data_IF_749090532684
#
_entry.id   IF_749090532684
#
_cell.length_a   1.000
_cell.length_b   1.000
_cell.length_c   1.000
_cell.angle_alpha   90.00
_cell.angle_beta   90.00
_cell.angle_gamma   90.00
#
_symmetry.space_group_name_H-M   'P 1'
#
loop_
_entity.id
_entity.type
_entity.pdbx_description
1 polymer ?
#
# COMPACT_ATOMS: atom_id res chain seq x y z
N UNK A 1 19.15 4.03 -2.38
CA UNK A 1 18.06 5.17 -2.45
C UNK A 1 17.78 5.54 -1.42
N UNK A 2 17.81 5.50 -0.19
CA UNK A 2 17.00 5.73 0.81
C UNK A 2 17.55 7.27 1.78
N UNK A 3 18.62 7.56 1.04
CA UNK A 3 19.26 8.93 1.37
C UNK A 3 19.05 10.11 0.08
N UNK A 4 18.38 9.83 -1.22
CA UNK A 4 18.20 10.55 -2.25
C UNK A 4 16.55 10.81 -1.85
N UNK A 5 16.05 9.55 -1.43
CA UNK A 5 14.42 9.96 -1.35
C UNK A 5 14.30 10.37 -0.23
N UNK A 6 15.00 10.71 0.99
CA UNK A 6 14.90 11.66 2.21
C UNK A 6 16.04 13.40 2.26
N UNK A 7 16.05 13.23 0.56
CA UNK A 7 16.98 14.94 0.65
C UNK A 7 15.85 15.26 0.59
N UNK A 8 16.28 16.73 1.38
CA UNK A 8 15.26 17.67 1.50
C UNK A 8 16.14 19.00 0.39
N UNK A 9 17.20 18.72 -0.48
CA UNK A 9 17.86 19.62 -1.30
C UNK A 9 16.58 19.57 -2.53
N UNK A 10 16.51 21.06 -2.45
CA UNK A 10 15.03 21.84 -3.24
C UNK A 10 15.67 20.94 -4.87
N UNK A 11 16.85 21.01 -5.51
CA UNK A 11 17.17 20.20 -6.84
C UNK A 11 16.99 18.84 -6.84
N UNK A 12 17.36 18.25 -6.01
CA UNK A 12 17.35 16.64 -6.06
C UNK A 12 15.96 16.36 -5.65
N UNK A 13 14.94 16.85 -4.77
CA UNK A 13 14.07 16.61 -4.93
C UNK A 13 12.83 17.20 -5.49
N UNK A 14 12.79 18.20 -6.24
CA UNK A 14 12.08 18.30 -7.37
C UNK A 14 11.93 17.86 -8.40
N UNK A 15 13.56 17.40 -8.76
CA UNK A 15 13.47 16.62 -10.34
C UNK A 15 13.42 15.19 -10.19
N UNK A 16 13.56 14.50 -8.63
CA UNK A 16 13.25 13.29 -8.42
C UNK A 16 11.61 12.92 -8.53
N UNK A 17 10.59 14.07 -7.71
CA UNK A 17 9.09 14.32 -7.55
C UNK A 17 8.62 14.25 -8.91
N UNK A 18 9.32 15.46 -9.72
CA UNK A 18 8.62 15.73 -10.92
C UNK A 18 8.62 14.28 -12.12
N UNK A 19 9.71 13.72 -12.37
CA UNK A 19 10.18 12.34 -12.84
C UNK A 19 9.19 11.39 -12.79
N UNK A 20 9.42 11.14 -11.22
CA UNK A 20 8.54 10.49 -10.55
C UNK A 20 6.52 10.53 -10.95
N UNK A 21 6.47 11.53 -10.75
CA UNK A 21 4.99 11.88 -10.95
C UNK A 21 4.69 11.85 -12.81
N UNK A 22 5.21 11.90 -13.39
CA UNK A 22 5.48 12.27 -15.07
C UNK A 22 5.20 10.40 -15.64
N UNK A 23 6.38 9.38 -14.87
CA UNK A 23 6.27 8.25 -15.15
C UNK A 23 5.43 7.77 -14.84
N UNK A 24 4.55 7.86 -13.88
CA UNK A 24 3.42 6.97 -13.11
C UNK A 24 2.30 7.78 -12.95
N UNK A 25 1.85 8.73 -13.45
CA UNK A 25 0.51 9.57 -14.09
C UNK A 25 0.23 10.00 -12.48
N UNK A 26 0.89 10.33 -11.68
CA UNK A 26 0.16 10.70 -10.36
C UNK A 26 -1.00 11.42 -10.23
N UNK A 27 -2.08 11.59 -9.74
CA UNK A 27 -3.04 12.17 -9.87
C UNK A 27 -2.95 13.00 -8.09
N UNK A 28 -2.80 14.55 -8.82
CA UNK A 28 -2.63 15.31 -6.92
C UNK A 28 -4.21 16.52 -6.79
N UNK A 29 -5.02 16.20 -7.90
CA UNK A 29 -6.14 16.58 -7.48
C UNK A 29 -6.53 16.21 -6.19
N UNK A 30 -6.67 14.60 -5.97
CA UNK A 30 -6.78 14.60 -4.48
C UNK A 30 -6.08 14.69 -3.72
N UNK A 31 -4.68 14.71 -3.74
CA UNK A 31 -4.17 14.97 -2.35
C UNK A 31 -4.40 15.92 -1.60
N UNK A 32 -3.89 16.11 -0.25
CA UNK A 32 -4.20 17.17 0.40
C UNK A 32 -3.25 18.57 -0.02
N UNK A 33 -1.84 17.68 -0.28
CA UNK A 33 -1.00 19.10 -0.92
C UNK A 33 -0.95 18.75 -2.27
N UNK A 34 -1.31 19.98 -2.94
CA UNK A 34 -1.92 19.32 -5.02
C UNK A 34 -0.45 19.98 -5.58
N UNK A 35 0.32 20.63 -4.84
CA UNK A 35 1.66 21.30 -5.03
C UNK A 35 2.98 20.37 -5.20
N UNK A 36 3.56 19.23 -5.86
CA UNK A 36 4.21 18.85 -6.05
C UNK A 36 5.50 19.56 -5.38
N UNK A 37 6.14 20.77 -5.79
CA UNK A 37 7.02 21.43 -4.84
C UNK A 37 6.89 21.72 -3.60
N UNK A 38 5.94 21.55 -3.03
CA UNK A 38 5.83 21.77 -1.36
C UNK A 38 5.87 20.88 -0.67
N UNK A 39 6.33 19.66 -0.98
CA UNK A 39 6.98 18.41 -0.36
C UNK A 39 8.31 18.87 -0.23
N UNK A 40 9.00 18.75 0.93
CA UNK A 40 10.03 18.48 1.40
C UNK A 40 11.17 18.22 0.88
N UNK A 41 10.78 16.37 0.49
CA UNK A 41 11.22 15.16 0.18
C UNK A 41 10.61 14.07 -1.17
N UNK A 42 10.96 13.73 -1.84
CA UNK A 42 10.49 12.10 -2.39
C UNK A 42 9.71 11.87 -1.22
N UNK A 43 10.38 11.16 0.09
CA UNK A 43 9.57 10.00 1.16
C UNK A 43 8.01 11.06 0.97
N UNK A 44 8.01 12.47 1.48
CA UNK A 44 7.10 13.06 1.56
C UNK A 44 5.72 12.95 0.79
N UNK A 45 6.08 13.38 -0.28
CA UNK A 45 5.51 12.80 -1.89
C UNK A 45 4.85 11.33 -1.55
N UNK A 46 6.00 10.67 -1.66
CA UNK A 46 5.36 9.08 -1.94
C UNK A 46 4.30 9.05 -0.61
N UNK A 47 4.65 9.10 0.74
CA UNK A 47 3.92 9.17 1.44
C UNK A 47 2.96 10.03 1.53
N UNK A 48 2.31 11.00 0.61
CA UNK A 48 1.56 12.29 0.50
C UNK A 48 -0.02 12.04 1.53
N UNK A 49 -0.45 12.70 1.82
CA UNK A 49 -1.99 12.79 2.44
C UNK A 49 -3.26 12.72 1.66
N UNK A 50 -3.88 12.50 1.51
CA UNK A 50 -4.81 12.35 0.38
C UNK A 50 -6.03 13.79 1.14
N UNK A 51 -6.97 14.09 0.84
CA UNK A 51 -7.86 15.11 1.12
C UNK A 51 -9.05 14.24 1.48
N UNK A 52 -9.86 15.06 2.87
CA UNK A 52 -10.74 14.17 3.46
C UNK A 52 -12.38 14.13 2.24
N UNK A 53 -13.14 12.87 2.51
CA UNK A 53 -13.67 12.30 2.08
C UNK A 53 -13.65 11.92 0.53
N UNK A 54 -12.45 11.89 0.43
CA UNK A 54 -11.97 11.45 -1.41
C UNK A 54 -11.85 9.56 -1.36
N UNK A 55 -12.30 9.33 -0.45
CA UNK A 55 -12.15 8.10 0.24
C UNK A 55 -13.35 7.83 1.41
N UNK A 56 -14.41 7.63 0.51
CA UNK A 56 -15.36 7.05 1.88
C UNK A 56 -15.49 5.26 2.38
N UNK A 57 -15.34 5.56 3.70
CA UNK A 57 -15.42 4.31 4.44
C UNK A 57 -16.53 3.44 4.23
N UNK A 58 -17.39 2.68 4.11
CA UNK A 58 -18.78 1.64 4.77
C UNK A 58 -18.62 2.06 6.25
N UNK A 59 -19.56 2.63 6.49
CA UNK A 59 -20.04 2.39 7.94
C UNK A 59 -20.61 0.97 8.82
N UNK A 60 -21.17 0.11 7.59
CA UNK A 60 -21.80 -0.76 8.36
C UNK A 60 -20.51 -1.81 8.84
N UNK A 61 -20.63 -2.08 10.81
CA UNK A 61 -20.47 -2.96 11.98
C UNK A 61 -19.87 -4.41 10.77
N UNK A 62 -20.27 -5.19 10.19
CA UNK A 62 -20.09 -5.99 9.49
C UNK A 62 -19.44 -6.57 8.23
N UNK A 63 -19.08 -4.91 7.82
CA UNK A 63 -18.15 -5.07 6.54
C UNK A 63 -16.17 -4.85 7.06
N UNK A 64 -16.02 -5.49 6.19
CA UNK A 64 -14.39 -5.12 5.99
C UNK A 64 -14.13 -5.22 4.77
N UNK A 65 -13.13 -3.70 5.36
CA UNK A 65 -13.16 -2.10 3.96
C UNK A 65 -11.78 -2.97 3.25
N UNK A 66 -11.23 -2.58 2.21
CA UNK A 66 -10.02 -2.28 1.91
C UNK A 66 -9.03 -1.61 2.26
N UNK A 67 -8.12 -2.20 2.86
CA UNK A 67 -7.19 -1.36 3.95
C UNK A 67 -5.88 -0.40 2.98
N UNK A 68 -6.04 -0.67 1.51
CA UNK A 68 -5.40 -0.06 0.84
C UNK A 68 -5.75 0.60 -0.69
N UNK A 69 -5.33 1.27 -1.22
CA UNK A 69 -5.35 2.01 -2.49
C UNK A 69 -4.54 1.02 -3.13
N UNK A 70 -4.99 0.20 -4.37
CA UNK A 70 -4.22 -0.44 -4.98
C UNK A 70 -4.87 -1.71 -6.19
N UNK A 71 -4.12 -2.58 -6.27
CA UNK A 71 -5.29 -4.15 -6.93
C UNK A 71 -5.33 -5.06 -5.91
N UNK A 72 -5.92 -5.97 -6.07
CA UNK A 72 -5.93 -7.60 -5.33
C UNK A 72 -5.40 -8.44 -6.47
N UNK A 73 -3.89 -8.97 -5.70
CA UNK A 73 -2.92 -9.82 -6.21
C UNK A 73 -3.44 -11.39 -6.16
N UNK A 74 -4.27 -11.63 -5.08
CA UNK A 74 -4.39 -12.95 -4.62
C UNK A 74 -5.84 -12.85 -3.67
N UNK A 75 -6.71 -13.65 -3.38
CA UNK A 75 -7.77 -13.88 -2.93
C UNK A 75 -7.88 -14.77 -2.40
N UNK A 76 -8.29 -15.47 -1.46
CA UNK A 76 -8.91 -17.04 -1.05
C UNK A 76 -9.11 -17.62 0.13
N UNK A 77 -8.96 -18.74 0.28
CA UNK A 77 -8.85 -19.40 1.47
C UNK A 77 -7.47 -19.98 1.45
N UNK A 78 -7.13 -19.93 2.79
CA UNK A 78 -5.59 -21.06 3.62
C UNK A 78 -6.22 -21.92 3.48
N UNK A 79 -5.50 -22.93 3.02
CA UNK A 79 -5.73 -24.84 3.01
C UNK A 79 -4.37 -25.09 4.13
N UNK A 80 -4.73 -25.49 4.96
CA UNK A 80 -3.45 -26.08 6.64
C UNK A 80 -2.29 -25.12 6.01
N UNK A 81 -2.39 -24.08 5.99
CA UNK A 81 -1.26 -22.57 5.96
C UNK A 81 -1.59 -22.77 4.78
N UNK A 82 -1.31 -23.22 3.90
CA UNK A 82 -1.03 -22.61 2.37
C UNK A 82 -1.90 -21.78 1.82
N UNK A 83 -0.73 -21.08 1.93
CA UNK A 83 -0.90 -19.67 0.87
C UNK A 83 -0.88 -19.99 -0.63
N UNK A 84 -1.56 -19.99 -1.37
CA UNK A 84 -1.61 -20.15 -3.09
C UNK A 84 -1.40 -18.22 -3.64
N UNK A 85 -0.49 -18.27 -4.64
CA UNK A 85 0.02 -17.44 -4.88
C UNK A 85 0.04 -17.93 -6.65
N UNK A 86 -0.08 -16.81 -7.67
CA UNK A 86 0.23 -16.63 -9.02
C UNK A 86 1.57 -17.32 -9.22
N UNK A 87 1.33 -17.88 -10.36
CA UNK A 87 2.61 -18.60 -11.17
C UNK A 87 2.82 -20.19 -10.28
N UNK A 88 1.77 -20.56 -9.47
CA UNK A 88 2.26 -21.94 -8.51
C UNK A 88 2.94 -21.81 -7.82
N UNK A 89 3.55 -20.55 -7.11
CA UNK A 89 4.15 -20.54 -6.00
C UNK A 89 2.98 -20.38 -5.10
N UNK A 90 3.78 -20.95 -4.10
CA UNK A 90 2.60 -20.84 -2.65
C UNK A 90 3.77 -20.70 -1.51
N UNK A 91 3.13 -19.41 -0.61
CA UNK A 91 3.89 -19.53 0.93
C UNK A 91 2.91 -20.37 1.92
N UNK A 92 3.69 -21.00 2.74
CA UNK A 92 2.91 -20.89 4.34
C UNK A 92 2.89 -19.99 4.99
N UNK A 93 1.61 -19.86 5.50
CA UNK A 93 1.30 -18.97 6.89
C UNK A 93 2.45 -18.90 7.90
N UNK A 94 2.77 -19.94 8.54
CA UNK A 94 4.14 -20.09 9.29
C UNK A 94 5.20 -19.23 8.95
N UNK A 95 5.69 -19.47 7.57
CA UNK A 95 6.91 -18.40 7.11
C UNK A 95 6.71 -17.00 6.97
N UNK A 96 5.69 -16.91 6.64
CA UNK A 96 5.20 -15.31 6.46
C UNK A 96 4.78 -14.69 7.73
N UNK A 97 4.35 -15.44 8.85
CA UNK A 97 4.18 -14.66 10.16
C UNK A 97 5.46 -14.69 11.10
N UNK A 98 6.38 -15.86 10.65
CA UNK A 98 7.84 -16.56 11.26
C UNK A 98 7.49 -17.15 12.47
N UNK A 99 6.28 -17.16 13.50
CA UNK A 99 6.03 -18.09 14.24
C UNK A 99 4.94 -19.03 14.04
N UNK A 100 5.15 -20.26 14.19
CA UNK A 100 4.19 -21.24 13.90
C UNK A 100 2.69 -21.03 15.12
N UNK A 101 2.89 -20.39 16.42
CA UNK A 101 2.00 -20.90 17.52
C UNK A 101 0.91 -19.53 16.76
N UNK A 102 1.74 -18.47 16.58
CA UNK A 102 1.02 -17.17 16.13
C UNK A 102 0.34 -17.25 14.92
N UNK A 103 0.74 -18.41 13.80
CA UNK A 103 0.13 -19.12 12.63
C UNK A 103 -1.14 -19.74 12.24
N UNK A 104 -1.71 -20.94 14.13
CA UNK A 104 -2.07 -21.66 14.02
C UNK A 104 -3.12 -20.95 13.60
N UNK A 105 -4.10 -19.88 14.28
CA UNK A 105 -5.41 -19.23 13.84
C UNK A 105 -5.35 -18.88 12.60
N UNK A 106 -4.70 -19.23 11.82
CA UNK A 106 -4.65 -18.56 10.42
C UNK A 106 -4.48 -19.87 9.15
N UNK A 107 -4.56 -20.94 9.82
CA UNK A 107 -4.37 -22.03 8.92
C UNK A 107 -5.20 -22.60 8.04
N UNK A 108 -6.48 -22.18 8.55
CA UNK A 108 -7.91 -22.82 7.52
C UNK A 108 -8.74 -21.18 7.31
N UNK A 109 -7.77 -20.05 7.31
CA UNK A 109 -8.67 -18.50 7.67
C UNK A 109 -8.82 -18.26 6.08
N UNK A 110 -8.93 -17.58 5.74
CA UNK A 110 -9.21 -16.05 4.39
C UNK A 110 -7.87 -15.27 4.64
N UNK A 111 -7.06 -15.00 2.77
CA UNK A 111 -6.27 -14.13 2.63
C UNK A 111 -6.83 -13.06 1.80
N UNK A 112 -6.14 -11.82 1.58
CA UNK A 112 -6.34 -11.20 0.41
C UNK A 112 -4.91 -10.49 0.32
N UNK A 113 -4.08 -10.55 -1.08
CA UNK A 113 -2.95 -9.68 -0.92
C UNK A 113 -3.35 -8.33 -1.80
N UNK A 114 -2.73 -7.50 -1.47
CA UNK A 114 -3.59 -6.39 -1.88
C UNK A 114 -1.64 -5.99 -2.53
N UNK A 115 -1.52 -5.26 -3.96
CA UNK A 115 -0.46 -4.70 -4.42
C UNK A 115 -0.56 -3.32 -4.54
N UNK A 116 0.30 -3.00 -3.85
CA UNK A 116 0.57 -0.88 -4.51
C UNK A 116 1.23 -1.00 -5.49
N UNK A 117 0.67 -0.22 -6.20
CA UNK A 117 1.77 0.40 -7.54
C UNK A 117 2.59 1.14 -7.00
N UNK A 118 3.50 2.26 -7.77
CA UNK A 118 4.52 3.36 -7.41
C UNK A 118 3.03 4.25 -7.59
N UNK A 119 2.04 4.35 -8.08
CA UNK A 119 1.00 5.93 -8.55
C UNK A 119 0.08 5.89 -7.46
N UNK A 120 -0.23 4.97 -6.79
CA UNK A 120 -1.25 4.75 -5.80
C UNK A 120 -0.83 5.58 -4.06
N UNK A 121 -1.90 5.55 -3.56
CA UNK A 121 -1.43 6.15 -1.98
C UNK A 121 -1.12 5.11 -1.40
N UNK A 122 0.31 5.51 -0.75
CA UNK A 122 0.89 4.34 -0.15
C UNK A 122 0.89 4.33 1.53
N UNK A 123 -0.46 5.03 2.22
CA UNK A 123 -0.48 4.71 3.50
C UNK A 123 -1.34 3.78 3.66
N UNK A 124 -1.44 2.66 4.52
CA UNK A 124 -2.53 1.03 4.87
C UNK A 124 -3.65 2.03 6.09
N UNK A 125 -4.68 1.84 5.77
CA UNK A 125 -5.84 1.57 6.98
C UNK A 125 -5.97 0.85 7.88
N UNK A 126 -6.57 0.75 8.84
CA UNK A 126 -7.57 -0.26 9.42
C UNK A 126 -8.38 -0.93 8.27
N UNK A 127 -9.05 -2.33 8.53
CA UNK A 127 -10.25 -2.55 7.50
C UNK A 127 -10.96 -2.97 8.67
N UNK A 128 -11.83 -2.94 9.61
CA UNK A 128 -12.37 -2.32 10.76
C UNK A 128 -11.69 -2.06 12.29
#
# INVERSE_FOLDING_TARGET
MGKVAASENVVVRTAVIQAFKAKYGIDLSIAQQGDALKYKSFNEFFTRALKDGVRVVDDSATSIVSPADGAISQLGTINDGDIFQAKGQSFSVEKLIGDPQLAEPFKNGQFATVYLSPRDYHRVHMPF
#
